data_IF_525724977868
#
_entry.id   IF_525724977868
#
_cell.length_a   1.000
_cell.length_b   1.000
_cell.length_c   1.000
_cell.angle_alpha   90.00
_cell.angle_beta   90.00
_cell.angle_gamma   90.00
#
_symmetry.space_group_name_H-M   'P 1'
#
loop_
_entity.id
_entity.type
_entity.pdbx_description
1 polymer ?
#
# COMPACT_ATOMS: atom_id res chain seq x y z
N UNK A 1 -12.11 -0.85 -22.06
CA UNK A 1 -11.63 0.39 -21.06
C UNK A 1 -12.06 1.18 -20.93
N UNK A 2 -12.99 1.73 -19.77
CA UNK A 2 -13.47 3.14 -19.01
C UNK A 2 -12.08 3.88 -18.90
N UNK A 3 -12.51 5.16 -19.69
CA UNK A 3 -11.57 6.58 -19.47
C UNK A 3 -11.37 6.66 -17.70
N UNK A 4 -10.35 6.28 -17.26
CA UNK A 4 -9.93 6.82 -15.95
C UNK A 4 -10.43 8.40 -15.84
N UNK A 5 -11.32 8.83 -16.17
CA UNK A 5 -11.66 10.26 -16.27
C UNK A 5 -13.08 10.05 -15.99
N UNK A 6 -13.76 8.73 -15.62
CA UNK A 6 -14.86 8.41 -15.55
C UNK A 6 -15.33 8.50 -14.07
N UNK A 7 -14.05 7.40 -13.78
CA UNK A 7 -13.93 7.06 -12.21
C UNK A 7 -14.51 7.75 -11.22
N UNK A 8 -16.22 7.55 -11.36
CA UNK A 8 -17.01 8.27 -9.75
C UNK A 8 -16.53 8.11 -8.32
N UNK A 9 -14.89 9.06 -7.97
CA UNK A 9 -14.79 8.88 -6.19
C UNK A 9 -15.45 9.15 -5.16
N UNK A 10 -17.17 10.06 -6.06
CA UNK A 10 -18.19 9.99 -4.81
C UNK A 10 -17.90 11.30 -3.82
N UNK A 11 -17.15 11.64 -4.33
CA UNK A 11 -16.38 12.95 -3.73
C UNK A 11 -17.32 14.22 -4.23
N UNK A 12 -17.88 15.15 -3.11
CA UNK A 12 -18.74 16.52 -3.40
C UNK A 12 -17.98 17.07 -3.97
N UNK A 13 -16.60 18.03 -3.14
CA UNK A 13 -16.04 18.48 -3.07
C UNK A 13 -14.67 18.98 -4.45
N UNK A 14 -14.93 20.04 -5.19
CA UNK A 14 -14.34 19.65 -6.51
C UNK A 14 -12.90 19.84 -6.57
N UNK A 15 -12.58 20.20 -5.30
CA UNK A 15 -10.51 19.96 -5.08
C UNK A 15 -10.12 18.91 -4.86
N UNK A 16 -11.17 17.96 -4.17
CA UNK A 16 -11.10 16.92 -3.31
C UNK A 16 -10.78 15.66 -4.26
N UNK A 17 -12.15 15.94 -5.38
CA UNK A 17 -12.18 14.90 -6.24
C UNK A 17 -10.86 14.97 -7.05
N UNK A 18 -10.17 16.25 -7.50
CA UNK A 18 -9.10 16.49 -8.25
C UNK A 18 -8.18 15.97 -7.72
N UNK A 19 -7.67 16.12 -6.47
CA UNK A 19 -7.03 15.35 -5.57
C UNK A 19 -6.57 13.89 -5.38
N UNK A 20 -7.78 13.29 -5.17
CA UNK A 20 -7.93 12.04 -5.67
C UNK A 20 -7.80 11.50 -7.01
N UNK A 21 -8.26 11.88 -8.12
CA UNK A 21 -8.06 11.62 -9.30
C UNK A 21 -6.67 11.88 -9.78
N UNK A 22 -5.78 12.62 -9.40
CA UNK A 22 -4.64 13.09 -9.43
C UNK A 22 -3.65 11.87 -8.78
N UNK A 23 -3.77 11.85 -7.38
CA UNK A 23 -3.48 10.48 -6.60
C UNK A 23 -3.71 9.00 -7.42
N UNK A 24 -4.92 8.87 -7.79
CA UNK A 24 -4.68 7.34 -8.22
C UNK A 24 -4.11 6.99 -10.02
N UNK A 25 -3.79 8.73 -10.80
CA UNK A 25 -2.72 8.76 -11.92
C UNK A 25 -1.82 8.82 -11.37
N UNK A 26 -1.35 9.04 -10.01
CA UNK A 26 0.00 8.97 -9.60
C UNK A 26 0.69 10.33 -9.85
N UNK A 27 0.47 11.82 -10.48
CA UNK A 27 0.16 12.61 -10.78
C UNK A 27 0.96 14.01 -9.90
N UNK A 28 2.03 14.21 -9.42
CA UNK A 28 2.46 14.58 -8.62
C UNK A 28 2.15 16.11 -8.83
N UNK A 29 2.31 16.68 -9.90
CA UNK A 29 1.60 17.82 -10.23
C UNK A 29 0.12 18.44 -10.23
N UNK A 30 -0.70 17.53 -10.17
CA UNK A 30 -1.90 17.67 -9.93
C UNK A 30 -2.44 17.59 -8.55
N UNK A 31 -1.16 16.79 -8.00
CA UNK A 31 -1.86 16.59 -6.23
C UNK A 31 -2.12 18.25 -5.35
N UNK A 32 -0.65 18.32 -6.38
CA UNK A 32 -0.03 19.80 -5.50
C UNK A 32 -0.66 21.18 -5.81
N UNK A 33 -1.51 21.16 -7.53
CA UNK A 33 -2.46 21.95 -7.38
C UNK A 33 -3.65 21.93 -6.57
N UNK A 34 -4.30 20.62 -6.49
CA UNK A 34 -5.62 20.12 -5.90
C UNK A 34 -5.63 20.84 -4.36
N UNK A 35 -4.45 20.44 -3.83
CA UNK A 35 -4.03 20.88 -2.25
C UNK A 35 -3.77 22.49 -2.41
N UNK A 36 -3.21 23.18 -2.93
CA UNK A 36 -3.13 24.26 -3.21
C UNK A 36 -4.83 25.23 -3.60
N UNK A 37 -5.69 24.38 -3.50
CA UNK A 37 -7.25 24.95 -4.00
C UNK A 37 -7.75 24.50 -3.23
N UNK A 38 -7.23 24.00 -1.74
CA UNK A 38 -7.71 23.48 -0.42
C UNK A 38 -8.38 22.27 -0.06
N UNK A 39 -7.90 21.40 -1.08
CA UNK A 39 -8.25 19.79 -1.10
C UNK A 39 -7.94 19.16 0.19
N UNK A 40 -8.40 18.55 1.35
CA UNK A 40 -8.17 17.87 2.25
C UNK A 40 -7.09 16.49 2.26
N UNK A 41 -5.90 16.70 2.43
CA UNK A 41 -5.03 15.40 1.99
C UNK A 41 -5.59 14.18 2.07
N UNK A 42 -6.22 13.96 3.07
CA UNK A 42 -6.40 12.69 3.76
C UNK A 42 -8.40 12.55 2.74
N UNK A 43 -8.64 13.23 2.25
CA UNK A 43 -10.46 12.61 1.63
C UNK A 43 -10.53 11.70 1.41
N UNK A 44 -11.80 10.92 2.04
CA UNK A 44 -11.88 9.48 1.97
C UNK A 44 -12.74 9.61 0.37
N UNK A 45 -12.12 8.29 -0.67
CA UNK A 45 -13.71 8.30 -1.44
C UNK A 45 -14.51 7.33 -1.09
N UNK A 46 -15.97 7.47 -2.31
CA UNK A 46 -16.50 6.03 -1.32
C UNK A 46 -16.50 4.80 -1.17
N UNK A 47 -15.37 4.18 -1.50
CA UNK A 47 -14.92 2.70 -1.60
C UNK A 47 -14.30 3.27 0.22
N UNK A 48 -14.04 4.38 0.64
CA UNK A 48 -13.31 4.37 1.76
C UNK A 48 -11.92 4.99 1.77
N UNK A 49 -11.06 4.41 0.31
CA UNK A 49 -9.45 4.97 0.05
C UNK A 49 -9.04 6.36 0.24
N UNK A 50 -7.74 6.80 1.07
CA UNK A 50 -7.19 8.26 0.49
C UNK A 50 -6.29 8.38 -0.47
N UNK A 51 -6.28 9.50 -0.68
CA UNK A 51 -5.17 9.81 -1.58
C UNK A 51 -4.03 8.56 -1.76
N UNK A 52 -3.14 8.30 -0.71
CA UNK A 52 -2.26 7.86 -0.84
C UNK A 52 -2.60 6.13 -0.89
N UNK A 53 -3.62 5.89 -0.34
CA UNK A 53 -4.14 4.60 -0.78
C UNK A 53 -4.19 4.76 -2.39
N UNK A 54 -4.80 5.37 -3.01
CA UNK A 54 -4.87 4.97 -4.37
C UNK A 54 -3.48 5.10 -4.89
N UNK A 55 -1.94 5.63 -4.21
CA UNK A 55 -1.21 5.97 -5.15
C UNK A 55 -0.14 4.15 -4.57
N UNK A 56 -0.57 4.22 -3.62
CA UNK A 56 -0.29 2.63 -3.05
C UNK A 56 -0.82 1.96 -4.27
N UNK A 57 -2.22 1.67 -4.19
CA UNK A 57 -2.88 0.73 -5.25
C UNK A 57 -2.59 0.94 -6.99
N UNK A 58 -1.77 2.18 -7.35
CA UNK A 58 -1.46 2.60 -8.43
C UNK A 58 -0.20 2.42 -8.90
N UNK A 59 0.75 1.70 -7.95
CA UNK A 59 1.87 1.92 -7.45
C UNK A 59 2.59 1.15 -9.00
N UNK A 60 2.03 -0.25 -9.13
CA UNK A 60 2.53 -0.97 -10.30
C UNK A 60 2.47 -0.90 -12.17
N UNK A 61 1.47 0.21 -11.92
CA UNK A 61 1.34 0.76 -13.57
C UNK A 61 1.85 1.97 -13.69
N UNK A 62 3.60 1.95 -14.35
CA UNK A 62 4.04 2.68 -14.73
C UNK A 62 3.67 4.11 -14.76
N UNK A 63 3.55 4.64 -13.45
CA UNK A 63 3.08 5.89 -13.27
C UNK A 63 4.31 6.72 -11.94
N UNK A 64 4.13 7.89 -11.65
CA UNK A 64 5.23 8.43 -10.49
C UNK A 64 4.62 8.00 -9.39
N UNK A 65 4.57 6.70 -8.65
CA UNK A 65 3.90 6.64 -7.32
C UNK A 65 4.52 7.49 -6.02
N UNK A 66 6.26 6.97 -6.12
CA UNK A 66 6.94 8.01 -5.33
C UNK A 66 6.93 9.54 -5.08
N UNK A 67 6.71 10.31 -6.20
CA UNK A 67 6.58 11.49 -6.21
C UNK A 67 5.43 12.09 -5.80
N UNK A 68 4.46 11.30 -6.31
CA UNK A 68 3.35 11.13 -5.93
C UNK A 68 2.85 11.17 -4.16
N UNK A 69 3.55 9.75 -3.94
CA UNK A 69 3.25 9.74 -1.96
C UNK A 69 4.22 10.94 -1.48
N UNK A 70 5.37 11.29 -1.99
CA UNK A 70 5.96 12.37 -1.35
C UNK A 70 5.40 13.69 -1.03
N UNK A 71 4.51 13.87 -2.27
CA UNK A 71 3.80 15.33 -1.85
C UNK A 71 2.60 15.13 -0.90
N UNK A 72 2.19 13.62 -0.76
CA UNK A 72 1.05 13.75 -0.03
C UNK A 72 1.60 13.71 1.47
N UNK A 73 2.34 12.90 1.88
CA UNK A 73 3.04 12.87 2.99
C UNK A 73 4.07 14.14 3.63
N UNK A 74 4.55 14.98 2.09
CA UNK A 74 5.10 16.34 2.64
C UNK A 74 3.89 17.26 2.98
N UNK A 75 2.80 17.33 2.78
CA UNK A 75 1.51 18.00 2.77
C UNK A 75 0.60 17.54 4.07
N UNK A 76 0.82 16.71 5.20
CA UNK A 76 0.76 16.24 5.85
C UNK A 76 -0.65 14.69 6.30
N UNK A 77 -0.59 14.24 4.94
CA UNK A 77 -1.05 12.89 5.15
C UNK A 77 -0.64 12.06 6.32
N UNK A 78 -1.93 11.37 6.65
CA UNK A 78 -1.62 9.93 7.94
C UNK A 78 -0.97 8.95 7.42
N UNK A 79 -0.14 8.96 6.75
CA UNK A 79 0.71 7.31 6.35
C UNK A 79 0.19 6.51 6.91
N UNK A 80 -0.15 6.27 8.35
CA UNK A 80 -0.83 5.27 8.69
C UNK A 80 -2.31 5.08 8.98
N UNK A 81 -3.26 5.72 8.65
CA UNK A 81 -4.85 5.75 8.46
C UNK A 81 -5.09 4.76 7.99
N UNK A 82 -6.32 4.12 8.30
CA UNK A 82 -6.74 2.96 7.38
C UNK A 82 -8.03 3.82 6.97
N UNK A 83 -8.43 2.94 6.21
CA UNK A 83 -9.48 3.57 5.12
C UNK A 83 -10.03 2.05 4.35
N UNK A 84 -11.06 2.05 3.58
CA UNK A 84 -11.55 1.16 2.41
C UNK A 84 -12.49 0.17 3.26
N UNK A 85 -13.56 -0.66 2.68
CA UNK A 85 -14.30 -1.71 2.73
C UNK A 85 -13.59 -2.79 1.95
N UNK A 86 -12.97 -4.24 2.53
CA UNK A 86 -12.35 -4.25 3.73
C UNK A 86 -11.15 -2.94 4.47
N UNK A 87 -10.86 -2.53 5.44
CA UNK A 87 -10.12 -1.81 6.11
C UNK A 87 -8.70 -2.48 5.59
N UNK A 88 -8.02 -1.65 5.06
CA UNK A 88 -6.56 -1.38 5.18
C UNK A 88 -5.40 0.13 5.02
N UNK A 89 -4.21 0.11 4.79
CA UNK A 89 -3.63 0.78 5.07
C UNK A 89 -2.49 0.70 3.31
N UNK A 90 -1.96 2.54 3.53
CA UNK A 90 -1.07 1.91 1.85
C UNK A 90 0.19 1.51 2.18
N UNK A 91 0.96 1.25 3.24
CA UNK A 91 1.58 0.39 3.30
C UNK A 91 1.10 -1.05 3.04
N UNK A 92 0.14 -1.66 3.60
CA UNK A 92 -0.40 -2.98 2.65
C UNK A 92 -0.63 -2.98 1.43
N UNK A 93 -0.75 -2.08 0.73
CA UNK A 93 -1.19 -2.77 -0.59
C UNK A 93 -0.06 -2.07 -1.37
N UNK A 94 0.99 -1.38 -0.69
CA UNK A 94 2.34 -0.82 -1.87
C UNK A 94 2.82 -2.93 -1.79
N UNK A 95 2.44 -3.16 -0.87
CA UNK A 95 3.08 -4.59 -0.21
C UNK A 95 2.03 -5.61 -1.86
N UNK A 96 1.45 -5.32 -1.68
CA UNK A 96 0.44 -6.48 -2.45
C UNK A 96 0.41 -6.11 -3.60
N UNK A 97 1.02 -4.77 -4.26
CA UNK A 97 1.35 -4.51 -5.85
C UNK A 97 2.74 -4.50 -5.72
N UNK A 98 3.44 -4.95 -5.14
CA UNK A 98 5.11 -5.51 -5.15
C UNK A 98 5.45 -4.12 -5.32
N UNK A 99 5.53 -3.02 -4.85
CA UNK A 99 6.34 -1.63 -5.48
C UNK A 99 7.09 -1.35 -3.96
N UNK A 100 8.43 -2.54 -3.91
CA UNK A 100 9.32 -2.47 -3.04
C UNK A 100 10.40 -0.77 -2.86
N UNK A 101 10.23 0.20 -3.71
CA UNK A 101 10.72 1.09 -3.85
C UNK A 101 9.37 2.39 -2.84
N UNK A 102 8.24 2.15 -3.53
CA UNK A 102 7.33 2.95 -2.38
C UNK A 102 6.99 2.34 -0.75
N UNK A 103 7.13 0.86 -0.92
CA UNK A 103 7.21 0.34 0.79
C UNK A 103 8.59 0.60 1.23
N UNK A 104 9.78 0.76 0.85
CA UNK A 104 10.94 1.19 1.45
C UNK A 104 10.96 3.30 2.09
N UNK A 105 10.21 3.89 1.20
CA UNK A 105 9.92 4.95 0.86
C UNK A 105 9.00 4.84 2.07
N UNK A 106 8.00 4.63 2.30
CA UNK A 106 6.72 4.64 3.55
C UNK A 106 7.41 4.34 4.63
N UNK A 107 8.17 3.29 4.73
CA UNK A 107 8.87 2.60 5.90
C UNK A 107 10.30 3.94 6.31
N UNK A 108 10.51 4.08 5.60
CA UNK A 108 10.97 5.48 5.98
C UNK A 108 10.46 6.99 6.58
N UNK A 109 9.48 7.23 6.19
CA UNK A 109 8.23 8.04 6.43
C UNK A 109 7.53 7.59 7.64
N UNK A 110 8.19 6.48 8.47
CA UNK A 110 7.27 6.26 9.37
C UNK A 110 5.67 5.39 9.37
N UNK A 111 5.85 4.75 8.47
CA UNK A 111 4.51 3.73 8.58
C UNK A 111 4.89 2.63 9.32
N UNK A 112 3.76 2.44 10.16
CA UNK A 112 3.89 1.45 11.06
C UNK A 112 3.75 -0.01 10.10
N UNK A 113 4.84 -0.91 10.00
CA UNK A 113 4.71 -2.34 9.70
C UNK A 113 3.64 -3.48 10.44
N UNK A 114 3.08 -2.95 11.70
CA UNK A 114 2.19 -3.41 12.13
C UNK A 114 1.02 -2.81 12.30
N UNK A 115 0.14 -2.29 11.54
CA UNK A 115 -1.35 -1.73 11.10
C UNK A 115 -2.19 -2.39 12.51
N UNK A 116 -3.68 -1.66 12.55
CA UNK A 116 -4.56 -2.26 13.45
C UNK A 116 -4.87 -3.66 13.19
N UNK A 117 -5.06 -4.48 14.15
CA UNK A 117 -5.68 -6.02 13.87
C UNK A 117 -6.77 -6.38 12.66
N UNK A 118 -7.50 -5.06 12.45
CA UNK A 118 -8.71 -5.44 11.17
C UNK A 118 -8.15 -5.79 9.79
N UNK A 119 -7.07 -4.92 9.90
CA UNK A 119 -5.75 -4.62 8.56
C UNK A 119 -4.76 -6.03 8.29
N UNK A 120 -5.23 -6.41 6.86
CA UNK A 120 -4.20 -7.30 6.73
C UNK A 120 -2.63 -7.11 6.65
N UNK A 121 -1.96 -7.41 7.66
CA UNK A 121 -0.45 -7.22 7.94
C UNK A 121 0.29 -6.93 6.52
N UNK A 122 1.25 -6.13 6.53
CA UNK A 122 1.98 -5.97 5.22
C UNK A 122 2.64 -7.00 4.78
N UNK A 123 3.33 -7.93 6.25
CA UNK A 123 3.99 -8.90 5.90
C UNK A 123 3.69 -10.46 5.23
N UNK A 124 1.90 -10.16 5.71
CA UNK A 124 0.97 -11.63 4.89
C UNK A 124 1.11 -11.29 3.03
N UNK A 125 0.48 -9.89 3.13
CA UNK A 125 0.66 -9.05 1.85
C UNK A 125 1.72 -9.15 0.85
N UNK A 126 3.32 -8.75 1.51
CA UNK A 126 3.92 -8.95 0.58
C UNK A 126 5.17 -10.10 -0.04
N UNK A 127 4.05 -11.51 0.19
CA UNK A 127 4.53 -12.80 -0.03
C UNK A 127 4.58 -12.95 -1.88
N UNK A 128 5.23 -13.52 -2.31
CA UNK A 128 6.24 -14.13 -2.28
C UNK A 128 7.37 -12.78 -2.08
N UNK A 129 7.67 -11.43 -2.32
CA UNK A 129 8.25 -10.86 -2.67
C UNK A 129 9.45 -10.65 -1.42
N UNK A 130 10.60 -11.42 -1.64
CA UNK A 130 11.64 -11.65 -0.62
C UNK A 130 11.94 -10.05 0.06
N UNK A 131 12.20 -8.87 -1.28
CA UNK A 131 12.86 -7.84 -0.48
C UNK A 131 12.27 -6.64 -0.13
N UNK A 132 10.71 -6.91 -0.24
CA UNK A 132 9.41 -6.57 0.40
C UNK A 132 9.35 -7.12 1.83
N UNK A 133 9.80 -8.34 1.81
CA UNK A 133 9.48 -9.13 3.46
C UNK A 133 10.90 -8.70 4.19
N UNK A 134 12.36 -8.63 3.38
CA UNK A 134 13.72 -7.92 4.54
C UNK A 134 12.97 -6.56 4.76
N UNK A 135 13.00 -5.72 3.79
CA UNK A 135 12.30 -4.47 4.04
C UNK A 135 11.40 -4.17 5.61
N UNK A 136 10.13 -5.16 5.33
CA UNK A 136 9.40 -5.02 6.70
C UNK A 136 9.58 -5.51 7.86
N UNK A 137 10.33 -6.92 7.69
CA UNK A 137 11.39 -7.46 8.82
C UNK A 137 12.50 -6.88 9.65
N UNK A 138 13.30 -5.73 8.81
CA UNK A 138 14.01 -4.57 8.78
C UNK A 138 13.60 -3.36 9.38
N UNK A 139 11.53 -3.34 9.76
CA UNK A 139 11.34 -2.26 10.25
C UNK A 139 10.54 -2.55 11.38
N UNK A 140 10.54 -3.86 11.47
CA UNK A 140 10.10 -4.64 12.73
C UNK A 140 8.70 -5.15 12.66
N UNK A 141 8.41 -5.57 11.58
CA UNK A 141 7.28 -6.21 11.20
C UNK A 141 7.17 -7.56 12.22
N UNK A 142 6.01 -8.00 12.90
CA UNK A 142 5.97 -9.10 13.78
C UNK A 142 5.69 -10.60 12.64
N UNK A 143 6.78 -11.28 12.61
CA UNK A 143 7.40 -12.35 11.93
C UNK A 143 5.50 -13.21 12.29
N UNK A 144 4.96 -13.75 13.49
CA UNK A 144 4.09 -14.57 14.38
C UNK A 144 3.01 -14.07 14.35
N UNK A 145 2.51 -12.39 13.93
CA UNK A 145 1.53 -11.91 13.64
C UNK A 145 0.07 -13.02 13.21
N UNK A 146 -0.49 -12.65 13.51
CA UNK A 146 -1.64 -13.92 13.01
C UNK A 146 -2.85 -13.04 12.17
N UNK A 147 -3.12 -13.29 11.04
CA UNK A 147 -4.20 -12.99 10.01
C UNK A 147 -5.24 -14.22 9.54
N UNK A 148 -6.28 -13.66 9.89
CA UNK A 148 -7.59 -15.40 9.62
C UNK A 148 -6.63 -16.66 10.62
N UNK A 149 -5.93 -16.20 11.51
CA UNK A 149 -5.55 -17.39 12.26
C UNK A 149 -4.48 -17.95 12.10
N UNK A 150 -3.43 -17.58 10.79
CA UNK A 150 -2.50 -17.63 10.30
C UNK A 150 -1.53 -17.03 10.48
N UNK A 151 -0.40 -17.24 10.68
CA UNK A 151 1.35 -16.88 10.48
C UNK A 151 1.46 -16.43 9.03
N UNK A 152 2.41 -15.80 8.71
CA UNK A 152 2.82 -14.93 6.95
C UNK A 152 3.52 -16.16 6.79
N UNK A 153 4.37 -17.44 7.79
CA UNK A 153 4.70 -18.40 7.32
C UNK A 153 3.90 -19.63 6.78
N UNK A 154 2.70 -19.41 7.64
CA UNK A 154 1.63 -20.58 7.57
C UNK A 154 1.08 -20.13 6.31
N UNK A 155 0.76 -19.09 6.46
CA UNK A 155 -0.01 -18.66 4.89
C UNK A 155 1.34 -19.13 3.55
N UNK A 156 2.29 -19.01 3.81
CA UNK A 156 3.04 -19.08 2.54
C UNK A 156 3.03 -20.21 2.44
N UNK A 157 2.71 -21.08 3.40
CA UNK A 157 2.73 -22.70 3.00
C UNK A 157 1.69 -23.48 2.48
N UNK A 158 0.50 -22.70 3.14
CA UNK A 158 -0.47 -23.08 1.92
C UNK A 158 -0.80 -22.55 1.00
N UNK A 159 -0.61 -21.88 0.14
CA UNK A 159 0.13 -21.30 -0.88
C UNK A 159 0.78 -20.98 -2.18
N UNK A 160 1.49 -21.61 -1.20
CA UNK A 160 2.91 -21.90 -2.04
C UNK A 160 3.38 -23.30 -1.61
N UNK A 161 2.83 -24.13 -1.63
CA UNK A 161 2.39 -25.47 -1.45
C UNK A 161 2.90 -26.63 -2.33
N UNK A 162 2.80 -26.25 -3.72
CA UNK A 162 3.01 -26.63 -4.88
C UNK A 162 4.61 -26.45 -5.05
N UNK A 163 5.77 -27.40 -5.04
CA UNK A 163 7.31 -27.42 -5.49
C UNK A 163 7.86 -27.04 -6.94
N UNK A 164 6.48 -26.85 -7.91
CA UNK A 164 6.66 -26.56 -9.15
C UNK A 164 6.72 -24.71 -9.52
N UNK A 165 6.27 -23.75 -8.54
CA UNK A 165 5.74 -22.72 -8.00
C UNK A 165 7.05 -22.59 -7.29
N UNK A 166 7.74 -21.25 -8.31
CA UNK A 166 8.47 -20.76 -7.52
C UNK A 166 10.13 -20.95 -7.76
N UNK A 167 11.26 -20.13 -7.26
CA UNK A 167 12.46 -20.76 -6.98
C UNK A 167 12.63 -21.03 -5.79
N UNK A 168 13.17 -22.27 -5.84
CA UNK A 168 13.54 -22.91 -4.42
C UNK A 168 14.71 -22.32 -3.78
N UNK A 169 15.51 -21.28 -3.73
CA UNK A 169 16.21 -20.45 -3.11
C UNK A 169 15.52 -19.74 -2.91
N UNK A 170 14.66 -18.71 -3.45
CA UNK A 170 13.55 -17.89 -2.31
C UNK A 170 12.58 -18.62 -1.30
N UNK A 171 12.22 -19.38 -1.49
CA UNK A 171 11.19 -20.61 -1.09
C UNK A 171 12.05 -20.37 0.58
N UNK A 172 13.37 -21.51 -0.17
CA UNK A 172 14.28 -21.78 1.73
C UNK A 172 14.44 -20.51 2.33
N UNK A 173 14.73 -19.17 1.79
CA UNK A 173 15.09 -17.52 2.24
C UNK A 173 13.84 -17.10 3.29
N UNK A 174 12.59 -17.31 2.38
CA UNK A 174 11.20 -17.17 2.93
C UNK A 174 10.70 -18.19 4.22
N UNK A 175 11.45 -19.00 4.41
CA UNK A 175 10.88 -19.90 5.31
C UNK A 175 11.98 -19.38 6.68
N UNK A 176 13.20 -19.52 6.43
CA UNK A 176 14.33 -19.01 6.90
C UNK A 176 14.10 -17.73 8.16
N UNK A 177 13.43 -16.42 6.78
CA UNK A 177 13.28 -15.57 7.87
C UNK A 177 11.90 -15.08 8.28
N UNK A 178 11.33 -16.19 8.23
CA UNK A 178 10.16 -16.16 9.06
C UNK A 178 9.73 -17.23 10.26
N UNK A 179 10.62 -18.24 9.97
CA UNK A 179 10.52 -19.32 10.91
C UNK A 179 11.73 -18.85 12.13
#
# INVERSE_FOLDING_TARGET
MTRIDEYDFGIAHPADRDLTAAAFRCEPLGIVRALRQGALVDVASRNGFTPLMWVAFRSAVGFDPIGAARWLIAAGSDINRSGGKPPTVALTLACEMGSTALVEHMLLSGADPNPPAHVDPPLHSALPQLDIVRLLLSAGAERTRLWNGLTALDRYEELWRDPRHGDPDQDALIRHLLG
#
